data_IF_904455586432
#
_entry.id   IF_904455586432
#
_cell.length_a   1.000
_cell.length_b   1.000
_cell.length_c   1.000
_cell.angle_alpha   90.00
_cell.angle_beta   90.00
_cell.angle_gamma   90.00
#
_symmetry.space_group_name_H-M   'P 1'
#
loop_
_entity.id
_entity.type
_entity.pdbx_description
1 polymer ?
#
# COMPACT_ATOMS: atom_id res chain seq x y z
N UNK A 1 -2.39 -22.02 4.94
CA UNK A 1 -0.93 -21.47 5.81
C UNK A 1 -0.83 -20.22 5.06
N UNK A 2 -0.10 -18.99 5.96
CA UNK A 2 -0.72 -17.48 4.93
C UNK A 2 0.50 -17.58 4.69
N UNK A 3 1.51 -16.80 3.46
CA UNK A 3 2.23 -16.95 2.60
C UNK A 3 2.98 -15.86 3.20
N UNK A 4 4.34 -15.96 3.18
CA UNK A 4 5.68 -15.41 3.57
C UNK A 4 5.37 -14.15 2.98
N UNK A 5 5.49 -12.76 3.68
CA UNK A 5 5.50 -11.37 3.26
C UNK A 5 6.68 -11.01 2.19
N UNK A 6 6.56 -10.78 0.61
CA UNK A 6 7.70 -10.32 0.16
C UNK A 6 7.86 -8.90 0.22
N UNK A 7 9.39 -9.01 0.03
CA UNK A 7 9.77 -7.39 0.40
C UNK A 7 9.86 -6.79 -1.14
N UNK A 8 9.21 -7.52 -2.29
CA UNK A 8 9.36 -6.72 -3.90
C UNK A 8 7.63 -6.35 -3.65
N UNK A 9 6.78 -6.90 -2.79
CA UNK A 9 5.30 -6.50 -2.49
C UNK A 9 5.37 -5.06 -1.52
N UNK A 10 6.13 -5.31 -0.44
CA UNK A 10 6.58 -3.93 0.17
C UNK A 10 7.06 -2.89 -0.05
N UNK A 11 7.93 -3.15 -1.22
CA UNK A 11 8.76 -2.25 -2.41
C UNK A 11 7.33 -1.42 -3.34
N UNK A 12 6.92 -2.53 -3.99
CA UNK A 12 5.67 -2.02 -4.54
C UNK A 12 4.36 -0.78 -4.10
N UNK A 13 4.40 -1.61 -2.91
CA UNK A 13 3.03 -0.19 -1.87
C UNK A 13 3.82 0.92 -1.74
N UNK A 14 4.94 0.38 -1.20
CA UNK A 14 5.69 2.58 -0.81
C UNK A 14 5.79 2.98 -2.18
N UNK A 15 6.10 2.63 -3.45
CA UNK A 15 5.78 3.25 -4.78
C UNK A 15 4.68 3.84 -5.02
N UNK A 16 3.61 2.76 -4.75
CA UNK A 16 2.30 3.26 -4.76
C UNK A 16 2.01 4.39 -3.95
N UNK A 17 2.20 4.82 -2.65
CA UNK A 17 2.18 5.36 -1.53
C UNK A 17 2.62 6.88 -2.50
N UNK A 18 3.68 6.79 -2.33
CA UNK A 18 5.04 7.75 -2.55
C UNK A 18 3.99 8.53 -3.94
N UNK A 19 3.42 7.84 -5.53
CA UNK A 19 3.03 8.19 -6.33
C UNK A 19 1.36 9.00 -5.65
N UNK A 20 0.46 8.41 -5.26
CA UNK A 20 -0.81 8.69 -4.48
C UNK A 20 -1.09 9.70 -3.93
N UNK A 21 0.04 9.69 -2.68
CA UNK A 21 0.38 11.08 -2.00
C UNK A 21 0.86 12.74 -2.80
N UNK A 22 1.61 12.14 -3.59
CA UNK A 22 2.23 13.42 -4.33
C UNK A 22 1.39 13.78 -5.13
N UNK A 23 0.17 13.13 -5.88
CA UNK A 23 -1.25 13.69 -6.61
C UNK A 23 -2.47 13.80 -5.70
N UNK A 24 -2.04 13.26 -4.31
CA UNK A 24 -3.25 13.73 -3.45
C UNK A 24 -3.18 14.19 -2.15
N UNK A 25 -2.08 14.51 -1.98
CA UNK A 25 -1.76 15.05 -0.59
C UNK A 25 -1.59 13.72 0.22
N UNK A 26 -1.64 14.38 1.88
CA UNK A 26 -1.43 13.40 2.91
C UNK A 26 -2.75 12.17 3.27
N UNK A 27 -3.86 13.36 3.03
CA UNK A 27 -4.92 12.76 3.40
C UNK A 27 -5.56 11.45 2.24
N UNK A 28 -5.09 11.27 1.58
CA UNK A 28 -5.40 10.49 0.27
C UNK A 28 -5.66 8.80 0.93
N UNK A 29 -6.48 8.39 0.53
CA UNK A 29 -7.25 7.09 1.17
C UNK A 29 -6.32 5.63 0.91
N UNK A 30 -5.57 4.88 1.74
CA UNK A 30 -5.49 3.78 1.66
C UNK A 30 -5.83 2.76 0.84
N UNK A 31 -7.20 3.05 0.61
CA UNK A 31 -7.71 2.19 -0.79
C UNK A 31 -7.24 2.69 -2.49
N UNK A 32 -7.17 3.64 -2.17
CA UNK A 32 -6.29 4.43 -3.16
C UNK A 32 -4.69 3.34 -3.66
N UNK A 33 -4.10 4.10 -2.56
CA UNK A 33 -2.63 3.32 -2.49
C UNK A 33 -2.46 1.93 -2.91
N UNK A 34 -3.61 0.99 -2.21
CA UNK A 34 -3.84 -0.62 -2.53
C UNK A 34 -3.99 -0.57 -3.89
N UNK A 35 -5.15 0.26 -4.74
CA UNK A 35 -5.23 0.11 -6.08
C UNK A 35 -4.28 0.19 -6.60
N UNK A 36 -3.40 1.68 -6.85
CA UNK A 36 -2.08 1.70 -6.97
C UNK A 36 -1.19 0.94 -7.24
N UNK A 37 -1.29 0.12 -6.18
CA UNK A 37 -0.20 -1.31 -6.27
C UNK A 37 -0.62 -2.46 -6.38
N UNK A 38 -2.03 -2.77 -7.19
CA UNK A 38 -2.33 -3.93 -7.50
C UNK A 38 -2.26 -4.69 -6.36
N UNK A 39 -3.01 -4.38 -5.21
CA UNK A 39 -3.38 -5.41 -4.17
C UNK A 39 -4.61 -5.00 -3.65
N UNK A 40 -5.34 -6.25 -2.97
CA UNK A 40 -6.50 -5.58 -1.96
C UNK A 40 -6.48 -4.75 -1.24
N UNK A 41 -7.38 -4.14 -0.64
CA UNK A 41 -6.91 -2.93 0.64
C UNK A 41 -6.33 -3.29 1.89
N UNK A 42 -7.31 -4.86 2.70
CA UNK A 42 -6.96 -5.55 2.85
C UNK A 42 -5.80 -6.44 3.23
N UNK A 43 -4.72 -6.27 1.99
CA UNK A 43 -3.30 -6.85 1.86
C UNK A 43 -2.55 -5.73 2.33
N UNK A 44 -2.93 -4.58 1.74
CA UNK A 44 -2.07 -3.59 2.44
C UNK A 44 -1.71 -3.41 4.01
N UNK A 45 -3.06 -4.03 4.68
CA UNK A 45 -2.42 -3.89 6.14
C UNK A 45 -2.29 -5.11 6.56
N UNK A 46 -1.67 -5.64 5.96
CA UNK A 46 -0.54 -7.05 6.20
C UNK A 46 1.01 -7.02 6.36
N UNK A 47 1.33 -5.51 5.70
CA UNK A 47 2.44 -5.08 5.43
C UNK A 47 2.87 -3.54 5.77
N UNK A 48 1.68 -3.23 6.37
CA UNK A 48 1.75 -1.82 6.69
C UNK A 48 0.23 -1.60 8.14
N UNK A 49 0.32 -1.81 8.91
CA UNK A 49 -0.93 -1.81 9.82
C UNK A 49 -1.49 -0.80 10.09
N UNK A 50 -0.77 0.97 9.90
CA UNK A 50 -1.57 1.98 9.65
C UNK A 50 -1.17 2.93 8.70
N UNK A 51 -1.57 3.77 8.22
CA UNK A 51 -1.46 4.54 7.42
C UNK A 51 -0.29 5.89 8.05
N UNK A 52 -0.96 6.23 9.20
CA UNK A 52 0.02 7.50 9.68
C UNK A 52 1.53 6.79 10.41
#
# INVERSE_FOLDING_TARGET
MARPKSNDKRAAIMDAAVRVIVAQGLSAPTATIAKEAGISNGSLFTYFETKA
#
